data_IF_016496650635
#
_entry.id   IF_016496650635
#
_cell.length_a   1.000
_cell.length_b   1.000
_cell.length_c   1.000
_cell.angle_alpha   90.00
_cell.angle_beta   90.00
_cell.angle_gamma   90.00
#
_symmetry.space_group_name_H-M   'P 1'
#
loop_
_entity.id
_entity.type
_entity.pdbx_description
1 polymer ?
#
# COMPACT_ATOMS: atom_id res chain seq x y z
N UNK A 1 -0.95 -19.18 2.36
CA UNK A 1 -0.99 -20.54 2.68
C UNK A 1 -0.41 -21.23 1.82
N UNK A 2 0.09 -21.08 0.71
CA UNK A 2 1.06 -21.30 -0.39
C UNK A 2 2.31 -21.41 -0.38
N UNK A 3 2.56 -20.24 0.33
CA UNK A 3 3.85 -19.92 0.60
C UNK A 3 4.18 -20.68 1.75
N UNK A 4 3.87 -20.85 2.82
CA UNK A 4 4.32 -22.03 4.22
C UNK A 4 4.05 -23.40 4.53
N UNK A 5 2.73 -23.62 2.92
CA UNK A 5 2.35 -25.13 3.45
C UNK A 5 1.26 -25.64 4.30
N UNK A 6 0.47 -26.49 4.50
CA UNK A 6 -0.64 -26.63 5.30
C UNK A 6 -0.05 -26.44 6.63
N UNK A 7 -0.78 -25.54 7.36
CA UNK A 7 -0.86 -25.93 9.17
C UNK A 7 -2.12 -26.43 9.27
N UNK A 8 -1.91 -27.02 10.47
CA UNK A 8 -3.17 -27.51 10.67
C UNK A 8 -4.33 -26.73 11.30
N UNK A 9 -3.54 -25.50 11.70
CA UNK A 9 -4.37 -24.64 12.43
C UNK A 9 -5.27 -23.77 11.83
N UNK A 10 -5.69 -23.74 10.57
CA UNK A 10 -6.16 -22.67 9.70
C UNK A 10 -7.59 -22.59 9.94
N UNK A 11 -8.10 -23.66 10.88
CA UNK A 11 -10.11 -23.75 10.85
C UNK A 11 -10.14 -23.31 12.45
N UNK A 12 -11.21 -22.15 12.35
CA UNK A 12 -11.91 -22.45 13.59
C UNK A 12 -13.30 -22.99 14.09
N UNK A 13 -13.03 -24.29 14.86
CA UNK A 13 -13.83 -24.71 15.14
C UNK A 13 -15.21 -24.17 16.05
N UNK A 14 -14.72 -22.75 16.42
CA UNK A 14 -15.30 -21.40 17.44
C UNK A 14 -16.87 -21.13 16.46
N UNK A 15 -15.88 -20.64 15.27
CA UNK A 15 -16.77 -19.59 14.78
C UNK A 15 -16.13 -19.39 13.11
N UNK A 16 -17.59 -19.41 12.50
CA UNK A 16 -17.44 -19.47 10.56
C UNK A 16 -16.31 -17.72 10.61
N UNK A 17 -16.20 -16.81 11.09
CA UNK A 17 -15.75 -15.87 11.20
C UNK A 17 -14.31 -15.96 11.61
N UNK A 18 -13.05 -15.21 10.97
CA UNK A 18 -12.01 -15.33 11.56
C UNK A 18 -11.90 -14.79 12.14
N UNK A 19 -10.59 -15.47 13.34
CA UNK A 19 -10.54 -15.02 14.25
C UNK A 19 -9.13 -13.80 14.47
N UNK A 20 -8.10 -14.34 13.16
CA UNK A 20 -7.06 -13.26 12.98
C UNK A 20 -5.93 -13.96 13.91
N UNK A 21 -5.03 -12.70 14.11
CA UNK A 21 -3.90 -13.27 14.81
C UNK A 21 -4.03 -13.17 16.36
N UNK A 22 -3.70 -14.07 17.16
CA UNK A 22 -2.84 -14.03 18.75
C UNK A 22 -2.27 -12.95 19.09
N UNK A 23 -2.71 -11.76 19.85
CA UNK A 23 -2.12 -10.81 20.07
C UNK A 23 -1.54 -10.65 21.79
N UNK A 24 -2.26 -11.81 22.36
CA UNK A 24 -2.05 -12.15 23.55
C UNK A 24 -3.28 -12.01 24.56
N UNK A 25 -3.11 -11.85 26.19
CA UNK A 25 -4.07 -11.97 26.84
C UNK A 25 -4.05 -10.84 27.53
N UNK A 26 -5.28 -10.12 27.87
CA UNK A 26 -5.98 -9.23 29.09
C UNK A 26 -5.35 -9.44 30.17
N UNK A 27 -4.45 -8.53 30.63
CA UNK A 27 -3.63 -8.54 32.05
C UNK A 27 -4.56 -7.90 32.67
N UNK A 28 -4.87 -6.35 32.42
CA UNK A 28 -5.55 -5.64 33.25
C UNK A 28 -6.36 -4.87 33.02
N UNK A 29 -7.95 -4.60 33.49
CA UNK A 29 -8.71 -3.72 32.63
C UNK A 29 -9.37 -2.66 33.60
N UNK A 30 -9.66 -1.24 33.28
CA UNK A 30 -9.64 0.20 33.91
C UNK A 30 -10.99 0.18 33.13
N UNK A 31 -11.44 1.18 33.91
CA UNK A 31 -12.80 2.50 33.71
C UNK A 31 -12.88 2.31 31.96
N UNK A 32 -11.73 3.29 31.41
CA UNK A 32 -11.86 3.58 29.35
C UNK A 32 -10.51 2.91 29.36
N UNK A 33 -9.65 1.93 29.49
CA UNK A 33 -8.66 1.19 28.90
C UNK A 33 -8.50 -0.22 29.42
N UNK A 34 -7.87 -1.09 29.10
CA UNK A 34 -7.18 -2.10 28.93
C UNK A 34 -5.64 -2.32 28.69
N UNK A 35 -4.54 -3.26 29.45
CA UNK A 35 -3.77 -3.44 29.28
C UNK A 35 -3.25 -5.07 28.73
N UNK A 36 -2.71 -5.35 27.47
CA UNK A 36 -2.44 -6.45 27.30
C UNK A 36 -1.31 -7.30 27.79
N UNK A 37 -0.88 -8.69 28.00
CA UNK A 37 0.55 -9.22 28.06
C UNK A 37 0.42 -9.89 26.64
N UNK A 38 1.58 -9.36 25.71
CA UNK A 38 2.05 -9.97 24.75
C UNK A 38 3.38 -9.16 24.01
N UNK A 39 3.52 -9.43 22.98
CA UNK A 39 4.78 -8.81 22.49
C UNK A 39 4.52 -7.97 21.14
N UNK A 40 3.51 -8.47 20.23
CA UNK A 40 3.17 -7.83 18.82
C UNK A 40 2.35 -6.40 19.83
N UNK A 41 2.94 -5.21 18.39
CA UNK A 41 2.49 -3.71 18.64
C UNK A 41 0.92 -4.01 18.15
N UNK A 42 0.32 -3.04 19.05
CA UNK A 42 -0.93 -2.34 18.78
C UNK A 42 -1.07 -1.30 18.05
N UNK A 43 -1.89 -0.71 17.15
CA UNK A 43 -1.78 0.35 16.21
C UNK A 43 -3.58 0.88 16.43
N UNK A 44 -3.43 2.35 16.21
CA UNK A 44 -5.01 3.02 16.51
C UNK A 44 -5.57 2.95 15.07
N UNK A 45 -6.79 2.13 15.62
CA UNK A 45 -7.63 1.42 14.27
C UNK A 45 -7.94 0.39 14.72
N UNK A 46 -6.84 -0.50 14.91
CA UNK A 46 -7.10 -2.03 15.13
C UNK A 46 -7.99 -2.90 15.29
N UNK A 47 -8.99 -3.73 14.84
CA UNK A 47 -10.57 -4.16 15.04
C UNK A 47 -9.59 -5.51 16.15
N UNK A 48 -10.00 -5.43 16.93
CA UNK A 48 -9.65 -7.02 17.59
C UNK A 48 -11.19 -7.54 18.41
N UNK A 49 -11.01 -8.82 18.55
CA UNK A 49 -11.67 -9.65 19.09
C UNK A 49 -11.80 -10.71 20.09
N UNK A 50 -12.21 -11.12 20.53
CA UNK A 50 -12.15 -12.25 21.72
C UNK A 50 -13.19 -13.51 21.45
N UNK A 51 -13.42 -14.94 22.44
CA UNK A 51 -14.23 -15.25 22.45
C UNK A 51 -15.19 -14.82 24.04
N UNK A 52 -16.19 -15.00 24.10
CA UNK A 52 -16.73 -15.29 25.96
C UNK A 52 -16.74 -16.25 26.16
N UNK A 53 -17.06 -16.75 27.90
CA UNK A 53 -17.32 -17.85 28.50
C UNK A 53 -18.11 -18.90 27.29
N UNK A 54 -19.12 -18.26 26.89
CA UNK A 54 -20.18 -18.96 26.27
C UNK A 54 -19.65 -19.31 24.69
N UNK A 55 -18.02 -19.00 24.29
CA UNK A 55 -17.43 -18.95 23.34
C UNK A 55 -17.64 -18.25 21.66
N UNK A 56 -19.15 -17.44 22.56
CA UNK A 56 -19.08 -16.20 21.21
C UNK A 56 -18.74 -15.41 20.99
N UNK A 57 -18.22 -14.94 19.86
CA UNK A 57 -17.25 -14.16 19.10
C UNK A 57 -17.68 -12.74 19.31
N UNK A 58 -17.10 -11.74 19.97
CA UNK A 58 -17.77 -9.74 20.42
C UNK A 58 -16.12 -9.37 19.64
N UNK A 59 -16.74 -8.21 18.76
CA UNK A 59 -15.50 -7.56 17.67
C UNK A 59 -15.37 -6.34 18.31
N UNK A 60 -14.51 -5.38 18.68
CA UNK A 60 -14.57 -3.68 18.96
C UNK A 60 -13.15 -3.24 18.42
N UNK A 61 -13.30 -1.93 18.35
CA UNK A 61 -12.03 -1.04 17.73
C UNK A 61 -11.16 -0.52 18.97
N UNK A 62 -9.82 -0.08 18.87
CA UNK A 62 -9.16 0.86 19.58
C UNK A 62 -8.71 1.86 18.71
N UNK A 63 -9.59 2.59 19.21
CA UNK A 63 -9.15 4.15 19.05
C UNK A 63 -7.68 5.02 19.24
N UNK A 64 -7.15 4.57 20.25
CA UNK A 64 -5.98 4.73 20.83
C UNK A 64 -4.89 3.80 21.71
N UNK A 65 -3.62 3.69 20.89
CA UNK A 65 -3.07 2.80 21.77
C UNK A 65 -1.60 3.96 22.47
N UNK A 66 -1.65 4.06 24.15
CA UNK A 66 -0.18 4.43 24.19
C UNK A 66 0.37 3.33 25.26
N UNK A 67 1.26 3.65 25.02
CA UNK A 67 2.67 2.27 25.84
C UNK A 67 1.93 0.87 25.01
N UNK A 68 1.20 0.38 26.77
CA UNK A 68 0.88 -0.77 26.50
C UNK A 68 -0.59 -0.40 26.80
N UNK A 69 -1.40 0.74 26.88
CA UNK A 69 -3.14 1.13 27.53
C UNK A 69 -3.21 0.90 26.12
N UNK A 70 -4.43 0.55 25.81
CA UNK A 70 -5.54 0.28 24.43
C UNK A 70 -6.74 0.74 25.12
N UNK A 71 -7.15 1.66 23.90
CA UNK A 71 -8.22 2.50 24.53
C UNK A 71 -9.51 2.74 23.23
N UNK A 72 -10.59 1.58 23.73
CA UNK A 72 -11.62 0.65 22.68
C UNK A 72 -12.04 2.03 22.44
N UNK A 73 -13.21 2.13 21.42
CA UNK A 73 -14.34 3.22 21.59
C UNK A 73 -15.32 2.62 22.42
N UNK A 74 -15.75 1.81 22.40
CA UNK A 74 -16.76 1.55 23.48
C UNK A 74 -16.51 0.19 24.40
N UNK A 75 -16.10 0.23 25.54
CA UNK A 75 -15.83 -1.08 26.60
C UNK A 75 -15.74 -2.33 26.18
N UNK A 76 -15.49 -3.29 25.65
CA UNK A 76 -15.94 -4.52 25.44
C UNK A 76 -15.98 -4.99 27.22
N UNK A 77 -16.80 -5.71 27.22
CA UNK A 77 -16.71 -6.70 28.66
C UNK A 77 -15.73 -7.72 28.54
N UNK A 78 -14.66 -7.09 28.72
CA UNK A 78 -13.18 -8.03 29.07
C UNK A 78 -13.19 -8.61 30.23
N UNK A 79 -12.74 -9.39 30.94
CA UNK A 79 -11.99 -10.45 31.95
C UNK A 79 -9.79 -10.14 31.98
N UNK A 80 -9.84 -10.00 32.97
CA UNK A 80 -8.28 -10.69 32.95
C UNK A 80 -7.92 -11.82 32.64
N UNK A 81 -6.74 -12.25 31.89
CA UNK A 81 -7.18 -13.62 31.16
C UNK A 81 -7.34 -13.81 29.73
N UNK A 82 -8.60 -13.21 29.31
CA UNK A 82 -9.14 -13.04 28.20
C UNK A 82 -7.80 -12.92 27.40
N UNK A 83 -8.13 -13.98 26.15
CA UNK A 83 -6.91 -14.03 24.81
C UNK A 83 -7.89 -12.96 23.42
N UNK A 84 -6.97 -11.96 23.25
CA UNK A 84 -7.86 -11.24 22.67
C UNK A 84 -6.75 -11.90 20.62
N UNK A 85 -7.31 -10.80 19.63
CA UNK A 85 -7.09 -11.90 18.47
C UNK A 85 -7.50 -10.37 18.15
N UNK A 86 -6.48 -10.36 16.44
CA UNK A 86 -6.76 -9.29 15.89
C UNK A 86 -6.99 -9.43 14.09
N UNK A 87 -8.11 -9.37 14.27
CA UNK A 87 -9.30 -9.90 12.99
C UNK A 87 -8.72 -8.64 11.60
N UNK A 88 -8.60 -7.58 12.29
CA UNK A 88 -8.53 -5.75 11.29
C UNK A 88 -7.00 -5.43 11.33
N UNK A 89 -6.24 -4.77 11.26
CA UNK A 89 -4.43 -4.64 10.81
C UNK A 89 -4.71 -3.09 10.14
N UNK A 90 -4.88 -2.47 11.04
CA UNK A 90 -5.08 -0.76 10.17
C UNK A 90 -3.58 -0.48 9.59
N UNK A 91 -2.33 -0.61 9.76
CA UNK A 91 -1.22 -0.60 9.15
C UNK A 91 -1.13 -1.22 8.21
N UNK A 92 -1.55 -2.40 8.38
CA UNK A 92 -1.65 -3.56 6.80
C UNK A 92 -2.58 -2.50 5.95
N UNK A 93 -3.48 -2.61 6.11
CA UNK A 93 -4.99 -2.01 5.48
C UNK A 93 -4.14 -0.56 4.60
N UNK A 94 -3.56 0.21 5.53
CA UNK A 94 -3.22 1.69 4.77
C UNK A 94 -2.12 1.56 4.01
N UNK A 95 -0.98 0.32 4.49
CA UNK A 95 -0.20 0.18 3.13
C UNK A 95 -0.51 -0.72 1.85
N UNK A 96 -1.34 -1.77 2.22
CA UNK A 96 -2.39 -1.96 0.79
C UNK A 96 -3.05 -0.89 0.11
N UNK A 97 -3.56 0.41 0.82
CA UNK A 97 -4.52 0.98 0.55
C UNK A 97 -3.26 1.75 -0.64
N UNK A 98 -1.93 1.87 -0.34
CA UNK A 98 -1.21 2.88 -1.34
C UNK A 98 -0.54 2.03 -2.33
N UNK A 99 -0.43 2.96 -3.57
CA UNK A 99 0.02 2.57 -5.04
C UNK A 99 1.50 1.84 -4.48
N UNK A 100 1.69 1.71 -3.32
CA UNK A 100 2.85 0.75 -3.69
C UNK A 100 3.58 -0.55 -4.41
N UNK A 101 2.33 -1.25 -4.68
CA UNK A 101 2.28 -2.65 -5.64
C UNK A 101 2.22 -2.01 -7.26
N UNK A 102 2.25 -0.80 -7.75
CA UNK A 102 1.96 -0.99 -9.20
C UNK A 102 2.95 -0.70 -9.91
N UNK A 103 3.39 -2.02 -10.27
CA UNK A 103 4.41 -1.92 -11.45
C UNK A 103 4.63 -1.16 -12.27
N UNK A 104 5.54 -0.31 -12.31
CA UNK A 104 5.94 0.82 -13.76
C UNK A 104 6.70 -0.03 -14.66
N UNK A 105 6.47 0.51 -16.13
CA UNK A 105 7.43 -0.24 -16.88
C UNK A 105 8.28 0.89 -17.15
N UNK A 106 10.03 0.98 -16.72
CA UNK A 106 10.53 2.17 -17.71
C UNK A 106 10.29 2.06 -19.43
N UNK A 107 10.46 3.22 -19.41
CA UNK A 107 10.82 3.43 -21.16
C UNK A 107 11.82 4.55 -21.05
N UNK A 108 12.74 4.19 -22.28
CA UNK A 108 13.74 5.48 -22.72
C UNK A 108 12.88 6.00 -24.09
N UNK A 109 13.08 7.67 -23.45
CA UNK A 109 12.49 8.30 -25.04
C UNK A 109 13.73 9.19 -25.69
N UNK A 110 13.73 9.22 -27.08
CA UNK A 110 14.21 9.81 -27.90
C UNK A 110 13.71 10.93 -28.67
N UNK A 111 13.69 12.05 -28.83
CA UNK A 111 13.47 13.02 -28.86
C UNK A 111 14.27 13.49 -30.42
N UNK A 112 13.76 13.52 -31.46
CA UNK A 112 14.68 13.83 -32.63
C UNK A 112 14.27 14.53 -33.47
N UNK A 113 15.11 15.99 -34.03
CA UNK A 113 14.38 16.64 -35.54
C UNK A 113 14.67 16.07 -37.12
N UNK A 114 13.78 16.38 -37.34
CA UNK A 114 13.96 15.51 -38.81
C UNK A 114 13.73 17.22 -39.78
N UNK A 115 13.45 16.65 -41.50
CA UNK A 115 13.60 17.76 -41.93
C UNK A 115 11.71 18.32 -42.21
N UNK A 116 11.07 17.00 -41.71
CA UNK A 116 9.38 17.72 -41.60
C UNK A 116 9.05 17.65 -40.02
N UNK A 117 9.77 17.99 -38.92
CA UNK A 117 8.94 18.33 -37.77
C UNK A 117 9.79 17.20 -36.66
N UNK A 118 9.49 16.36 -35.82
CA UNK A 118 10.02 15.97 -35.22
C UNK A 118 9.94 14.25 -34.66
N UNK A 119 10.61 13.31 -34.71
CA UNK A 119 9.80 12.10 -34.20
C UNK A 119 10.26 11.74 -32.76
N UNK A 120 9.46 11.15 -32.35
CA UNK A 120 9.56 10.60 -30.71
C UNK A 120 9.32 9.16 -30.98
N UNK A 121 10.65 8.39 -30.34
CA UNK A 121 10.53 7.12 -30.19
C UNK A 121 10.75 6.76 -28.59
N UNK A 122 9.63 5.66 -28.66
CA UNK A 122 9.93 5.18 -26.81
C UNK A 122 10.53 3.81 -27.33
N UNK A 123 11.21 3.08 -25.87
CA UNK A 123 11.57 1.76 -25.83
C UNK A 123 11.15 1.86 -24.63
N UNK A 124 10.97 0.06 -24.51
CA UNK A 124 10.67 -0.36 -22.89
C UNK A 124 12.06 -1.15 -22.40
N UNK A 125 11.44 -1.59 -21.78
CA UNK A 125 12.57 -2.64 -21.11
C UNK A 125 12.92 -3.83 -21.35
N UNK A 126 11.68 -4.23 -22.22
CA UNK A 126 11.84 -5.61 -23.16
C UNK A 126 12.73 -5.03 -25.05
N UNK A 127 13.13 -4.23 -24.93
CA UNK A 127 13.47 -3.58 -26.28
C UNK A 127 12.11 -3.07 -27.09
N UNK A 128 11.02 -3.48 -26.93
CA UNK A 128 9.81 -3.02 -27.92
C UNK A 128 9.93 -1.32 -28.08
N UNK A 129 10.04 -1.30 -29.46
CA UNK A 129 9.95 0.51 -29.82
C UNK A 129 9.12 0.69 -30.92
N UNK A 130 8.02 2.17 -30.29
CA UNK A 130 7.97 2.59 -30.96
C UNK A 130 7.62 4.02 -31.48
N UNK A 131 7.45 4.82 -32.94
CA UNK A 131 8.07 5.83 -32.79
C UNK A 131 6.90 6.65 -33.76
N UNK A 132 6.60 7.75 -33.64
CA UNK A 132 5.21 9.14 -33.91
C UNK A 132 6.21 10.32 -34.35
N UNK A 133 6.10 10.66 -35.63
CA UNK A 133 6.44 11.71 -36.32
C UNK A 133 5.21 12.74 -36.34
N UNK A 134 5.50 13.90 -35.55
CA UNK A 134 4.74 14.69 -36.16
C UNK A 134 5.10 15.89 -36.94
N UNK A 135 4.91 16.09 -37.87
CA UNK A 135 4.98 17.61 -39.12
C UNK A 135 4.80 18.82 -38.10
N UNK A 136 5.59 19.30 -38.18
CA UNK A 136 5.56 20.89 -37.22
C UNK A 136 6.77 21.76 -37.98
N UNK A 137 5.82 23.17 -37.84
CA UNK A 137 7.19 23.96 -38.81
C UNK A 137 7.88 24.55 -37.81
N UNK A 138 9.14 24.63 -37.78
CA UNK A 138 9.96 24.47 -36.93
C UNK A 138 10.59 25.99 -36.73
N UNK A 139 10.50 26.79 -35.62
CA UNK A 139 11.09 27.86 -35.18
C UNK A 139 12.18 28.06 -33.83
N UNK A 140 13.17 28.60 -34.08
CA UNK A 140 14.02 28.88 -33.30
C UNK A 140 13.53 28.78 -31.75
N UNK A 141 13.77 28.36 -30.91
CA UNK A 141 13.27 28.21 -29.61
C UNK A 141 14.16 29.89 -28.81
N UNK A 142 13.62 30.81 -28.29
CA UNK A 142 14.12 31.69 -27.43
C UNK A 142 15.18 31.28 -26.21
N UNK A 143 14.79 30.49 -25.87
CA UNK A 143 15.23 29.79 -24.55
C UNK A 143 15.16 28.43 -24.54
N UNK A 144 16.35 27.73 -23.86
CA UNK A 144 16.65 26.12 -23.79
C UNK A 144 15.44 25.55 -23.37
N UNK A 145 15.47 24.52 -23.80
CA UNK A 145 13.90 23.49 -23.92
C UNK A 145 14.13 22.57 -23.09
N UNK A 146 15.21 21.87 -23.02
CA UNK A 146 15.57 20.37 -22.66
C UNK A 146 14.30 20.59 -21.08
N UNK A 147 14.89 21.56 -20.32
CA UNK A 147 14.55 21.42 -19.23
C UNK A 147 12.78 20.72 -19.07
N UNK A 148 12.15 21.70 -20.06
CA UNK A 148 10.61 21.91 -20.08
C UNK A 148 9.75 20.30 -20.81
N UNK A 149 10.93 20.15 -22.09
CA UNK A 149 10.58 19.35 -22.86
C UNK A 149 10.40 17.97 -21.53
N UNK A 150 11.55 17.92 -21.13
CA UNK A 150 11.38 16.22 -19.84
C UNK A 150 10.46 16.40 -18.95
N UNK A 151 9.90 17.69 -18.19
CA UNK A 151 8.79 17.85 -17.33
C UNK A 151 7.79 17.08 -18.26
N UNK A 152 7.67 17.92 -19.70
CA UNK A 152 6.14 17.59 -20.14
C UNK A 152 6.07 15.91 -20.36
N UNK A 153 7.43 15.37 -21.34
CA UNK A 153 7.31 14.67 -21.69
C UNK A 153 7.37 13.27 -20.71
N UNK A 154 7.84 13.38 -19.61
CA UNK A 154 7.78 12.46 -18.22
C UNK A 154 6.16 12.85 -17.68
N UNK A 155 5.58 13.46 -18.21
CA UNK A 155 3.96 13.44 -17.57
C UNK A 155 3.42 12.25 -18.35
N UNK A 156 3.30 11.20 -17.81
CA UNK A 156 3.19 9.79 -18.33
C UNK A 156 1.65 9.59 -17.47
N UNK A 157 1.39 10.53 -16.73
CA UNK A 157 -0.08 10.24 -16.12
C UNK A 157 -0.79 9.26 -15.09
N UNK A 158 -1.60 8.47 -15.60
CA UNK A 158 -2.16 6.88 -15.24
C UNK A 158 -1.80 6.04 -16.21
N UNK A 159 -0.88 6.39 -16.94
CA UNK A 159 -0.14 5.02 -17.64
C UNK A 159 0.64 4.11 -16.92
N UNK A 160 0.96 2.86 -17.11
CA UNK A 160 1.71 2.08 -16.80
C UNK A 160 3.34 2.13 -16.87
N UNK A 161 3.34 3.39 -17.76
CA UNK A 161 5.28 3.84 -18.18
C UNK A 161 5.42 4.84 -16.96
N UNK A 162 6.97 4.68 -16.80
CA UNK A 162 7.46 5.64 -16.00
C UNK A 162 9.24 5.87 -17.04
N UNK A 163 9.24 7.42 -17.12
CA UNK A 163 10.17 8.28 -17.95
C UNK A 163 11.37 7.46 -16.95
N UNK A 164 12.79 6.89 -17.47
CA UNK A 164 13.74 6.16 -17.18
C UNK A 164 14.94 7.52 -17.82
N UNK A 165 14.91 7.54 -19.13
CA UNK A 165 16.17 8.07 -20.11
C UNK A 165 15.04 9.23 -21.10
N UNK A 166 15.37 10.04 -21.11
CA UNK A 166 15.09 11.19 -22.31
C UNK A 166 16.21 11.90 -22.75
N UNK A 167 16.83 11.20 -24.03
CA UNK A 167 17.19 11.60 -25.06
C UNK A 167 16.94 12.49 -26.33
N UNK A 168 17.69 14.07 -25.99
CA UNK A 168 17.32 15.26 -27.04
C UNK A 168 18.20 15.49 -28.12
N UNK A 169 17.72 15.18 -29.59
CA UNK A 169 18.82 15.83 -30.77
C UNK A 169 17.93 16.81 -31.55
N UNK A 170 18.13 18.07 -31.13
CA UNK A 170 17.61 19.04 -31.54
C UNK A 170 18.89 20.08 -32.65
N UNK A 171 18.48 20.39 -33.30
CA UNK A 171 19.61 21.29 -34.42
C UNK A 171 19.12 22.91 -33.96
#
# INVERSE_FOLDING_TARGET
>A
YFLHGRTPDIFSFHTPKSLGEEMGVVKEVRGNYFTVAGVKPFSNGDGLCYLDEAGKLHGFRVNRVENNKLYPQEMPRLRPKTKLYRNFDQEFERVMQKKSAERKIAVAMALEENNFGFTLTLTDEDDNSISVTLPYEKAPARTPQAENLRNQLGKLGNTPFELERLDISLS
#
